data_IF_911119345878
#
_entry.id   IF_911119345878
#
_cell.length_a   1.000
_cell.length_b   1.000
_cell.length_c   1.000
_cell.angle_alpha   90.00
_cell.angle_beta   90.00
_cell.angle_gamma   90.00
#
_symmetry.space_group_name_H-M   'P 1'
#
loop_
_entity.id
_entity.type
_entity.pdbx_description
1 polymer ?
#
# COMPACT_ATOMS: atom_id res chain seq x y z
N UNK A 1 -10.97 8.69 30.05
CA UNK A 1 -10.98 8.57 29.18
C UNK A 1 -10.48 8.32 28.25
N UNK A 2 -10.55 7.68 27.81
CA UNK A 2 -10.59 7.23 27.25
C UNK A 2 -10.03 7.86 26.22
N UNK A 3 -9.64 8.34 26.30
CA UNK A 3 -9.03 8.30 25.11
C UNK A 3 -7.71 8.02 25.27
N UNK A 4 -7.13 7.80 25.48
CA UNK A 4 -5.98 7.02 25.23
C UNK A 4 -6.10 6.26 24.40
N UNK A 5 -7.15 5.65 24.48
CA UNK A 5 -7.56 4.92 22.74
C UNK A 5 -8.15 5.90 21.98
N UNK A 6 -7.99 6.74 22.15
CA UNK A 6 -8.14 7.54 20.50
C UNK A 6 -6.96 8.21 19.98
N UNK A 7 -5.82 6.86 20.55
CA UNK A 7 -4.42 7.04 19.73
C UNK A 7 -4.28 5.94 18.71
N UNK A 8 -4.96 5.93 17.83
CA UNK A 8 -5.16 4.32 16.81
C UNK A 8 -3.27 4.35 16.32
N UNK A 9 -3.61 2.86 15.84
CA UNK A 9 -2.08 2.63 15.51
C UNK A 9 -2.26 2.09 14.35
N UNK A 10 -1.73 3.44 13.74
CA UNK A 10 -1.76 2.92 11.77
C UNK A 10 -0.33 2.67 11.33
N UNK A 11 -0.09 1.71 9.98
CA UNK A 11 0.60 1.59 9.27
C UNK A 11 0.51 1.99 8.19
N UNK A 12 1.89 2.80 7.35
CA UNK A 12 1.46 3.09 5.92
C UNK A 12 2.69 3.03 5.35
N UNK A 13 2.81 2.52 4.25
CA UNK A 13 3.30 2.16 3.36
C UNK A 13 3.73 2.98 2.68
N UNK A 14 4.96 4.16 2.57
CA UNK A 14 5.20 5.63 2.22
C UNK A 14 5.98 5.54 1.33
N UNK A 15 5.72 6.28 0.36
CA UNK A 15 6.62 7.23 -0.77
C UNK A 15 6.59 8.33 -0.14
N UNK A 16 7.78 9.17 -0.10
CA UNK A 16 7.94 10.54 0.12
C UNK A 16 7.94 11.68 -0.83
N UNK A 17 8.53 11.07 -2.05
CA UNK A 17 8.29 11.24 -3.19
C UNK A 17 6.72 11.37 -3.75
N UNK A 18 6.10 11.05 -3.68
CA UNK A 18 4.43 10.67 -3.61
C UNK A 18 4.06 11.62 -3.24
N UNK A 19 3.11 12.54 -4.22
CA UNK A 19 2.42 13.66 -3.40
C UNK A 19 1.22 13.15 -2.54
N UNK A 20 0.81 11.89 -3.22
CA UNK A 20 -0.45 11.53 -2.52
C UNK A 20 -0.11 10.91 -1.16
N UNK A 21 1.14 10.24 -0.93
CA UNK A 21 1.48 9.34 -0.11
C UNK A 21 1.68 10.48 0.64
N UNK A 22 2.31 11.90 0.70
CA UNK A 22 2.67 12.57 1.73
C UNK A 22 1.39 12.90 2.03
N UNK A 23 0.32 13.21 1.30
CA UNK A 23 -1.07 14.33 2.12
C UNK A 23 -2.02 12.55 2.64
N UNK A 24 -1.70 11.77 2.15
CA UNK A 24 -2.59 10.93 2.99
C UNK A 24 -1.46 10.54 4.82
N UNK A 25 -0.32 10.77 4.63
CA UNK A 25 0.29 10.88 5.98
C UNK A 25 0.27 12.05 6.78
N UNK A 26 -0.30 13.14 6.35
CA UNK A 26 -0.65 14.03 6.78
C UNK A 26 -1.86 14.04 7.67
N UNK A 27 -2.60 12.88 6.63
CA UNK A 27 -3.95 13.50 6.90
C UNK A 27 -4.06 12.42 8.39
N UNK A 28 -3.45 11.19 8.40
CA UNK A 28 -3.18 9.84 9.56
C UNK A 28 -2.46 10.81 10.63
N UNK A 29 -1.80 11.88 10.58
CA UNK A 29 -1.08 13.23 11.41
C UNK A 29 -2.04 13.74 12.12
N UNK A 30 -2.79 14.33 10.93
CA UNK A 30 -3.58 15.63 11.83
C UNK A 30 -4.93 14.74 12.90
N UNK A 31 -5.15 13.49 12.10
CA UNK A 31 -6.44 12.67 12.95
C UNK A 31 -5.40 11.92 14.18
N UNK A 32 -4.52 12.14 14.75
CA UNK A 32 -3.76 11.84 16.04
C UNK A 32 -3.46 10.75 15.91
N UNK A 33 -3.26 10.18 14.79
CA UNK A 33 -2.73 8.62 14.87
C UNK A 33 -1.42 8.41 15.20
N UNK A 34 -1.16 7.24 16.11
CA UNK A 34 0.34 6.38 16.16
C UNK A 34 0.82 6.19 14.74
N UNK A 35 1.30 6.41 14.06
CA UNK A 35 1.72 6.07 12.68
C UNK A 35 2.90 5.46 12.42
N UNK A 36 3.46 4.83 12.34
CA UNK A 36 4.71 3.65 11.50
C UNK A 36 4.46 3.94 10.33
N UNK A 37 5.44 4.55 9.80
CA UNK A 37 6.22 5.28 8.67
C UNK A 37 7.01 3.77 7.94
N UNK A 38 6.66 2.57 7.01
CA UNK A 38 7.71 1.72 6.28
C UNK A 38 7.73 2.35 5.10
N UNK A 39 8.90 2.93 4.88
CA UNK A 39 9.56 3.07 3.50
C UNK A 39 9.65 2.37 2.41
N UNK A 40 8.87 2.05 1.77
CA UNK A 40 8.71 0.24 1.11
C UNK A 40 9.60 0.44 0.36
N UNK A 41 9.89 1.46 -0.55
CA UNK A 41 10.76 1.13 -1.40
C UNK A 41 12.45 1.17 -1.00
N UNK A 42 12.55 1.15 0.08
CA UNK A 42 13.87 0.20 0.86
C UNK A 42 13.04 -0.56 1.77
N UNK A 43 12.21 -0.89 2.25
CA UNK A 43 12.25 -2.52 3.20
C UNK A 43 11.06 -2.53 2.45
N UNK A 44 11.17 -3.72 0.99
CA UNK A 44 9.92 -3.45 0.41
C UNK A 44 9.14 -4.75 1.38
N UNK A 45 7.91 -4.77 1.10
CA UNK A 45 7.03 -6.18 1.70
C UNK A 45 7.53 -7.54 1.16
N UNK A 46 7.42 -8.45 1.59
CA UNK A 46 7.71 -9.78 0.88
C UNK A 46 6.18 -10.21 -0.27
N UNK A 47 6.42 -11.29 -0.51
CA UNK A 47 4.70 -11.45 -1.40
C UNK A 47 3.88 -11.98 -0.52
N UNK A 48 4.10 -12.39 0.80
CA UNK A 48 3.28 -12.88 1.75
C UNK A 48 2.74 -11.93 2.31
N UNK A 49 3.45 -10.63 2.54
CA UNK A 49 2.46 -9.47 2.88
C UNK A 49 2.06 -8.95 1.96
N UNK A 50 2.58 -8.72 0.96
CA UNK A 50 1.60 -8.27 -0.84
C UNK A 50 0.18 -9.15 -0.35
N UNK A 51 0.69 -10.13 -0.58
CA UNK A 51 -1.44 -11.12 -0.28
C UNK A 51 -1.52 -10.86 0.65
N UNK A 52 -1.17 -10.89 1.74
CA UNK A 52 -2.26 -10.16 2.84
C UNK A 52 -2.41 -8.41 2.47
N UNK A 53 -2.12 -8.06 2.23
CA UNK A 53 -2.91 -6.71 1.58
C UNK A 53 -3.77 -7.22 0.69
N UNK A 54 -3.71 -7.60 0.09
CA UNK A 54 -4.58 -7.96 -1.58
C UNK A 54 -5.89 -8.17 -0.37
N UNK A 55 -5.96 -9.64 0.36
CA UNK A 55 -7.09 -9.98 0.96
C UNK A 55 -7.35 -8.87 2.00
N UNK A 56 -6.91 -8.44 2.71
CA UNK A 56 -7.71 -6.62 3.63
C UNK A 56 -8.33 -5.81 2.29
N UNK A 57 -7.52 -5.63 1.43
CA UNK A 57 -8.04 -5.10 0.55
C UNK A 57 -9.19 -5.13 -0.39
N UNK A 58 -9.32 -6.55 -0.66
CA UNK A 58 -10.41 -7.04 -1.45
C UNK A 58 -9.89 -7.30 -3.00
N UNK A 59 -9.04 -6.97 -3.04
CA UNK A 59 -8.24 -7.09 -4.41
C UNK A 59 -7.52 -8.07 -5.46
N UNK A 60 -7.29 -8.59 -6.36
CA UNK A 60 -6.45 -9.31 -7.00
C UNK A 60 -4.98 -8.85 -6.90
N UNK A 61 -4.11 -9.63 -7.09
CA UNK A 61 -2.58 -8.81 -6.83
C UNK A 61 -2.19 -8.16 -7.99
N UNK A 62 -2.57 -8.29 -9.40
CA UNK A 62 -2.25 -7.31 -10.75
C UNK A 62 -2.85 -5.89 -10.52
N UNK A 63 -4.21 -5.78 -9.59
CA UNK A 63 -5.41 -5.22 -8.98
C UNK A 63 -4.36 -4.11 -8.36
N UNK A 64 -3.61 -4.66 -7.66
CA UNK A 64 -2.24 -3.91 -6.46
C UNK A 64 -1.32 -3.46 -7.00
N UNK A 65 -1.09 -4.04 -8.78
CA UNK A 65 0.27 -3.29 -9.50
C UNK A 65 0.38 -2.15 -10.29
N UNK A 66 1.05 -1.02 -10.42
CA UNK A 66 0.90 0.10 -10.92
C UNK A 66 1.73 -0.27 -12.40
N UNK A 67 0.78 -0.77 -12.98
CA UNK A 67 1.22 -1.10 -14.65
C UNK A 67 1.27 -0.10 -15.58
N UNK A 68 1.13 0.79 -14.96
CA UNK A 68 1.74 2.18 -15.85
C UNK A 68 3.01 2.94 -15.76
N UNK A 69 3.45 2.32 -14.94
CA UNK A 69 5.01 2.35 -14.65
C UNK A 69 5.92 2.16 -15.77
N UNK A 70 6.86 3.01 -16.25
CA UNK A 70 7.65 2.65 -17.11
C UNK A 70 8.35 0.80 -17.22
N UNK A 71 9.04 0.71 -15.48
CA UNK A 71 9.18 -0.49 -15.51
C UNK A 71 8.68 -2.15 -15.78
N UNK A 72 7.50 -1.60 -16.22
CA UNK A 72 6.17 -2.92 -16.19
C UNK A 72 6.74 -3.08 -17.46
N UNK A 73 6.48 -2.09 -18.42
CA UNK A 73 6.73 -2.53 -19.88
C UNK A 73 8.16 -2.64 -20.34
N UNK A 74 8.74 -2.14 -19.33
CA UNK A 74 10.56 -2.53 -20.01
C UNK A 74 10.77 -4.17 -19.17
N UNK A 75 10.40 -4.38 -18.25
CA UNK A 75 10.36 -6.00 -18.18
C UNK A 75 9.47 -6.72 -19.05
N UNK A 76 8.77 -6.27 -19.75
CA UNK A 76 7.77 -6.76 -20.98
C UNK A 76 6.99 -7.68 -20.51
N UNK A 77 6.19 -6.97 -19.56
CA UNK A 77 4.64 -7.50 -19.05
C UNK A 77 3.73 -6.60 -19.47
N UNK A 78 2.94 -7.71 -19.17
CA UNK A 78 1.79 -7.16 -19.72
C UNK A 78 0.16 -7.55 -19.01
N UNK A 79 -1.12 -6.92 -18.76
CA UNK A 79 -2.02 -7.31 -18.16
C UNK A 79 -2.69 -8.29 -18.36
N UNK A 80 -2.42 -9.04 -19.69
CA UNK A 80 -3.10 -10.08 -20.00
C UNK A 80 -1.84 -11.28 -20.18
N UNK A 81 -1.53 -11.55 -19.23
CA UNK A 81 -0.20 -12.27 -19.49
C UNK A 81 -0.72 -13.52 -18.53
N UNK A 82 -0.37 -14.53 -18.81
CA UNK A 82 -1.28 -15.93 -18.24
C UNK A 82 -0.21 -16.54 -17.08
N UNK A 83 0.04 -15.26 -15.97
CA UNK A 83 1.04 -15.16 -14.77
C UNK A 83 0.07 -15.22 -13.83
N UNK A 84 0.74 -16.73 -12.68
CA UNK A 84 -0.34 -16.81 -11.63
C UNK A 84 -0.22 -15.50 -10.85
N UNK A 85 -1.03 -15.94 -9.59
CA UNK A 85 -1.39 -14.51 -8.56
C UNK A 85 -0.07 -14.61 -7.79
N UNK A 86 0.76 -15.50 -7.23
CA UNK A 86 2.13 -16.20 -6.93
C UNK A 86 3.30 -15.07 -7.66
N UNK A 87 2.61 -15.43 -8.92
CA UNK A 87 4.09 -15.08 -10.24
C UNK A 87 3.62 -13.46 -10.24
N UNK A 88 2.85 -12.69 -10.03
CA UNK A 88 2.36 -11.26 -10.12
C UNK A 88 3.27 -10.47 -8.60
N UNK A 89 2.91 -11.43 -7.33
CA UNK A 89 3.51 -10.78 -5.80
C UNK A 89 4.78 -11.06 -6.08
N UNK A 90 5.48 -11.66 -6.62
CA UNK A 90 6.99 -12.15 -6.47
C UNK A 90 6.82 -10.93 -7.68
N UNK A 91 6.72 -10.77 -8.24
CA UNK A 91 7.49 -9.27 -9.44
C UNK A 91 7.58 -8.30 -8.47
N UNK A 92 6.13 -7.94 -7.73
CA UNK A 92 6.31 -7.23 -7.05
C UNK A 92 6.67 -6.81 -5.69
N UNK A 93 7.25 -7.26 -5.32
CA UNK A 93 8.26 -8.26 -4.02
C UNK A 93 9.55 -7.97 -3.92
N UNK A 94 9.60 -8.20 -6.11
CA UNK A 94 11.52 -7.91 -6.04
C UNK A 94 11.53 -6.56 -6.52
N UNK A 95 10.58 -5.94 -6.65
CA UNK A 95 9.99 -4.85 -7.70
C UNK A 95 9.22 -3.40 -7.25
N UNK A 96 9.52 -3.04 -5.84
CA UNK A 96 8.68 -2.67 -5.02
C UNK A 96 8.01 -1.41 -5.63
N UNK A 97 8.63 -0.52 -6.75
CA UNK A 97 8.13 0.51 -7.34
C UNK A 97 6.96 0.15 -8.11
N UNK A 98 6.33 -0.78 -8.35
CA UNK A 98 5.57 -1.47 -9.37
C UNK A 98 4.21 -1.75 -8.23
N UNK A 99 4.52 -1.40 -6.97
CA UNK A 99 3.29 -1.78 -6.04
C UNK A 99 2.64 -0.40 -5.57
N UNK A 100 1.33 -0.50 -5.58
CA UNK A 100 0.18 1.09 -5.33
C UNK A 100 0.72 1.53 -4.39
N UNK A 101 0.16 2.88 -3.98
CA UNK A 101 0.71 3.98 -2.91
C UNK A 101 -0.02 4.54 -3.14
N UNK A 102 -0.33 5.44 -1.49
CA UNK A 102 0.22 4.57 -0.05
C UNK A 102 -0.81 3.70 0.24
N UNK A 103 0.02 2.67 0.57
CA UNK A 103 -1.35 1.22 1.83
C UNK A 103 -1.22 1.92 2.86
N UNK A 104 -2.19 1.87 3.52
CA UNK A 104 -2.44 2.17 4.85
C UNK A 104 -3.35 1.06 5.74
N UNK A 105 -2.02 0.48 6.51
CA UNK A 105 -3.00 -0.66 7.48
C UNK A 105 -3.30 -0.45 9.05
N UNK A 106 -4.71 -0.72 8.95
CA UNK A 106 -5.40 -0.97 10.91
C UNK A 106 -5.60 -1.90 11.39
N UNK A 107 -5.17 -2.74 11.84
CA UNK A 107 -5.45 -3.88 12.25
C UNK A 107 -5.83 -4.93 11.14
N UNK A 108 -6.92 -5.63 10.98
CA UNK A 108 -7.50 -6.78 9.99
C UNK A 108 -7.69 -5.51 8.79
N UNK A 109 -7.68 -4.16 8.73
CA UNK A 109 -7.87 -3.27 7.97
C UNK A 109 -6.73 -3.04 6.65
N UNK A 110 -7.14 -2.62 5.62
CA UNK A 110 -6.77 -1.55 4.86
C UNK A 110 -7.24 -1.01 3.77
N UNK A 111 -6.63 0.14 3.22
CA UNK A 111 -7.11 0.88 2.24
C UNK A 111 -5.71 1.72 1.57
N UNK A 112 -5.76 1.39 -0.15
CA UNK A 112 -4.95 2.08 -0.98
C UNK A 112 -5.28 3.97 -0.68
N UNK A 113 -4.34 5.23 0.23
CA UNK A 113 -4.86 6.58 -0.07
C UNK A 113 -5.01 7.12 -1.61
N UNK A 114 -5.92 6.82 -2.12
CA UNK A 114 -6.05 7.42 -3.51
C UNK A 114 -7.03 7.41 -4.15
N UNK A 115 -8.12 8.57 -3.66
CA UNK A 115 -7.62 9.70 -2.67
C UNK A 115 -7.21 9.71 -1.46
N UNK A 116 -6.28 10.77 -0.95
CA UNK A 116 -5.86 10.50 0.40
C UNK A 116 -7.51 10.26 1.78
N UNK A 117 -8.36 10.81 1.54
CA UNK A 117 -9.26 10.75 2.36
C UNK A 117 -9.89 9.35 2.59
N UNK A 118 -9.52 8.59 1.25
CA UNK A 118 -10.22 6.93 1.79
C UNK A 118 -9.61 6.37 2.56
N UNK A 119 -8.78 6.89 3.49
CA UNK A 119 -7.89 6.68 4.61
C UNK A 119 -8.71 6.34 5.38
N UNK A 120 -9.84 7.72 5.62
CA UNK A 120 -10.90 7.71 6.44
C UNK A 120 -11.70 6.34 6.87
N UNK A 121 -11.84 5.80 5.86
CA UNK A 121 -12.90 4.67 5.56
C UNK A 121 -12.29 3.13 6.78
N UNK A 122 -11.15 3.58 7.42
CA UNK A 122 -10.60 2.50 8.53
C UNK A 122 -10.50 3.33 9.76
N UNK A 123 -10.48 4.39 10.03
CA UNK A 123 -10.40 5.40 11.28
C UNK A 123 -11.33 5.48 12.06
#
# INVERSE_FOLDING_TARGET
MEKISAMEKVTIYHNQRCSKSRQTLKLLQERGCQVEIIEYLKSPPSAEELAAFCRRLGLQPLELMRCKEQLFSEMGLAEDDARSNQDWLKIMADNPILIERPIVVKGEQAVIGRPPERVREIL
#
